data_IF_792686266034
#
_entry.id   IF_792686266034
#
_cell.length_a   1.000
_cell.length_b   1.000
_cell.length_c   1.000
_cell.angle_alpha   90.00
_cell.angle_beta   90.00
_cell.angle_gamma   90.00
#
_symmetry.space_group_name_H-M   'P 1'
#
loop_
_entity.id
_entity.type
_entity.pdbx_description
1 polymer ?
#
# COMPACT_ATOMS: atom_id res chain seq x y z
N UNK A 1 -8.46 -16.57 -4.75
CA UNK A 1 -9.20 -15.99 -5.99
C UNK A 1 -9.54 -14.59 -4.93
N UNK A 2 -8.74 -13.38 -4.31
CA UNK A 2 -9.25 -12.06 -4.10
C UNK A 2 -10.98 -11.93 -4.29
N UNK A 3 -10.99 -11.86 -3.85
CA UNK A 3 -12.66 -11.25 -3.68
C UNK A 3 -13.14 -9.98 -4.14
N UNK A 4 -12.34 -9.31 -3.95
CA UNK A 4 -12.35 -7.39 -3.66
C UNK A 4 -11.80 -6.82 -5.18
N UNK A 5 -12.54 -6.46 -5.45
CA UNK A 5 -11.82 -5.22 -6.58
C UNK A 5 -11.00 -4.06 -6.42
N UNK A 6 -10.12 -3.91 -7.28
CA UNK A 6 -8.77 -2.84 -6.87
C UNK A 6 -9.54 -1.46 -6.34
N UNK A 7 -10.58 -1.59 -6.55
CA UNK A 7 -11.47 0.10 -5.70
C UNK A 7 -11.38 -0.44 -4.20
N UNK A 8 -12.04 -1.36 -4.28
CA UNK A 8 -12.29 -2.07 -3.08
C UNK A 8 -10.84 -2.00 -1.78
N UNK A 9 -9.76 -2.67 -1.99
CA UNK A 9 -8.32 -2.92 -1.45
C UNK A 9 -8.16 -1.48 -1.26
N UNK A 10 -7.99 -0.32 -2.37
CA UNK A 10 -7.72 0.88 -2.32
C UNK A 10 -8.65 1.70 -1.11
N UNK A 11 -9.27 1.79 -1.58
CA UNK A 11 -10.63 2.48 -0.38
C UNK A 11 -9.99 1.42 1.22
N UNK A 12 -9.81 0.79 1.53
CA UNK A 12 -9.39 -0.23 2.66
C UNK A 12 -8.40 0.35 3.14
N UNK A 13 -7.49 0.96 2.44
CA UNK A 13 -5.98 1.40 2.65
C UNK A 13 -6.39 2.93 3.23
N UNK A 14 -6.89 3.29 2.39
CA UNK A 14 -7.56 4.75 2.99
C UNK A 14 -8.13 4.82 3.92
N UNK A 15 -8.87 4.28 4.33
CA UNK A 15 -9.76 4.26 5.73
C UNK A 15 -8.86 3.79 6.86
N UNK A 16 -8.03 3.14 6.46
CA UNK A 16 -6.94 2.32 7.52
C UNK A 16 -5.82 3.65 7.93
N UNK A 17 -5.70 4.55 6.39
CA UNK A 17 -5.10 5.87 6.98
C UNK A 17 -5.76 6.87 7.30
N UNK A 18 -7.28 6.90 7.22
CA UNK A 18 -7.59 7.99 8.51
C UNK A 18 -8.24 7.71 9.66
N UNK A 19 -8.15 6.40 9.80
CA UNK A 19 -8.17 6.00 11.20
C UNK A 19 -6.76 6.51 12.15
N UNK A 20 -5.75 6.08 11.36
CA UNK A 20 -4.51 6.59 11.57
C UNK A 20 -3.85 5.56 12.23
N UNK A 21 -4.39 4.13 12.88
CA UNK A 21 -3.84 3.03 13.21
C UNK A 21 -2.48 2.11 12.64
N UNK A 22 -1.75 2.36 13.01
CA UNK A 22 -0.15 1.74 12.14
C UNK A 22 0.06 0.16 11.54
N UNK A 23 -0.96 -0.45 12.59
CA UNK A 23 -0.99 -2.21 12.31
C UNK A 23 -1.96 -2.22 11.21
N UNK A 24 -3.15 -1.52 11.00
CA UNK A 24 -4.04 -1.56 10.03
C UNK A 24 -3.26 -1.42 8.51
N UNK A 25 -2.51 -0.24 9.19
CA UNK A 25 -2.06 0.70 7.55
C UNK A 25 -0.79 -0.34 7.26
N UNK A 26 -0.05 -0.92 8.04
CA UNK A 26 0.52 -1.79 7.53
C UNK A 26 0.22 -3.46 6.77
N UNK A 27 -1.33 -3.64 7.62
CA UNK A 27 -1.94 -4.74 7.09
C UNK A 27 -3.00 -4.11 5.49
N UNK A 28 -3.24 -3.22 5.40
CA UNK A 28 -3.58 -2.75 4.31
C UNK A 28 -2.53 -2.27 3.08
N UNK A 29 -1.21 -2.06 3.71
CA UNK A 29 -0.60 -1.87 2.44
C UNK A 29 0.52 -3.06 2.07
N UNK A 30 0.42 -4.31 3.15
CA UNK A 30 0.68 -5.82 2.80
C UNK A 30 -0.26 -6.43 1.80
N UNK A 31 -1.74 -5.90 1.65
CA UNK A 31 -3.00 -6.45 0.82
C UNK A 31 -2.54 -5.81 -0.48
N UNK A 32 -2.39 -4.45 -0.58
CA UNK A 32 -1.79 -3.84 -2.00
C UNK A 32 -0.75 -4.25 -2.32
N UNK A 33 0.47 -4.27 -2.01
CA UNK A 33 1.07 -5.71 -2.41
C UNK A 33 0.99 -6.82 -3.02
N UNK A 34 0.28 -7.64 -2.29
CA UNK A 34 0.04 -8.95 -2.73
C UNK A 34 -1.11 -9.12 -4.06
N UNK A 35 -2.09 -7.64 -4.19
CA UNK A 35 -2.86 -7.25 -5.71
C UNK A 35 -2.14 -6.58 -6.66
N UNK A 36 -1.18 -5.61 -6.50
CA UNK A 36 -0.51 -4.59 -7.77
C UNK A 36 0.63 -5.35 -8.22
N UNK A 37 0.95 -6.54 -6.78
CA UNK A 37 2.51 -6.99 -6.92
C UNK A 37 3.66 -5.98 -6.72
N UNK A 38 4.35 -6.35 -5.71
CA UNK A 38 5.46 -5.66 -5.23
C UNK A 38 6.48 -4.88 -6.46
N UNK A 39 7.15 -5.53 -7.72
CA UNK A 39 7.21 -5.53 -8.23
C UNK A 39 6.89 -3.94 -9.38
N UNK A 40 5.58 -4.07 -9.75
CA UNK A 40 4.80 -2.95 -10.21
C UNK A 40 5.24 -1.75 -9.05
N UNK A 41 4.52 -2.31 -8.15
CA UNK A 41 4.61 -1.06 -7.11
C UNK A 41 6.09 -0.65 -6.91
N UNK A 42 7.03 -1.10 -6.71
CA UNK A 42 8.19 -0.59 -6.88
C UNK A 42 8.89 0.15 -8.03
N UNK A 43 8.71 -0.34 -9.48
CA UNK A 43 8.79 0.32 -10.43
C UNK A 43 8.02 1.88 -10.50
N UNK A 44 7.46 2.07 -10.02
CA UNK A 44 5.92 3.11 -9.94
C UNK A 44 6.35 4.41 -9.38
N UNK A 45 6.76 3.56 -8.07
CA UNK A 45 7.16 4.30 -6.50
C UNK A 45 8.48 4.59 -6.66
N UNK A 46 9.78 4.18 -7.07
CA UNK A 46 11.30 4.08 -6.36
C UNK A 46 11.33 3.38 -5.70
N UNK A 47 10.05 2.93 -4.98
CA UNK A 47 11.13 2.25 -3.45
C UNK A 47 10.86 0.56 -3.72
N UNK A 48 12.53 0.36 -3.21
CA UNK A 48 12.96 -1.32 -3.47
C UNK A 48 11.76 -2.25 -2.71
N UNK A 49 11.45 -3.38 -3.52
CA UNK A 49 10.80 -4.37 -3.18
C UNK A 49 11.28 -4.62 -1.86
N UNK A 50 12.41 -4.60 -1.50
CA UNK A 50 12.45 -5.24 0.05
C UNK A 50 12.01 -4.27 1.01
N UNK A 51 12.15 -3.06 0.63
CA UNK A 51 12.20 -1.83 1.23
C UNK A 51 10.33 -1.83 1.77
N UNK A 52 9.55 -2.34 0.54
CA UNK A 52 8.05 -2.18 0.35
C UNK A 52 7.53 -3.68 1.47
N UNK A 53 7.85 -4.57 1.69
CA UNK A 53 7.86 -6.08 2.35
C UNK A 53 7.96 -5.25 3.81
N UNK A 54 9.39 -4.84 3.68
CA UNK A 54 9.91 -4.53 5.27
C UNK A 54 9.01 -3.51 6.04
N UNK A 55 7.98 -2.03 5.41
CA UNK A 55 7.20 -1.39 5.25
C UNK A 55 6.37 -2.24 5.87
N UNK A 56 5.82 -3.53 5.89
CA UNK A 56 4.30 -4.22 6.03
C UNK A 56 4.90 -5.42 7.56
N UNK A 57 6.19 -4.78 7.98
CA UNK A 57 6.68 -5.76 9.42
C UNK A 57 5.78 -5.18 10.75
N UNK A 58 5.36 -6.12 11.44
CA UNK A 58 5.16 -5.61 13.00
C UNK A 58 5.85 -4.52 13.60
N UNK A 59 7.63 -4.72 13.69
CA UNK A 59 8.25 -4.40 14.05
C UNK A 59 9.02 -2.82 13.42
N UNK A 60 8.57 -2.37 12.09
CA UNK A 60 8.37 -1.66 11.20
C UNK A 60 8.17 -0.16 11.82
N UNK A 61 8.60 0.33 11.05
CA UNK A 61 7.70 1.82 11.15
C UNK A 61 8.17 2.48 9.56
N UNK A 62 7.10 2.45 8.94
CA UNK A 62 7.30 2.91 7.20
C UNK A 62 7.52 4.66 7.48
N UNK A 63 8.49 5.21 7.07
CA UNK A 63 8.57 6.80 6.72
C UNK A 63 7.11 7.51 6.10
N UNK A 64 6.96 8.17 6.45
CA UNK A 64 5.46 9.28 5.67
C UNK A 64 6.10 9.46 4.51
N UNK A 65 7.15 9.67 4.57
CA UNK A 65 7.66 9.89 2.68
C UNK A 65 7.16 8.63 2.02
N UNK A 66 7.91 7.30 2.37
CA UNK A 66 7.48 6.37 1.50
C UNK A 66 5.60 5.70 1.48
N UNK A 67 5.18 6.12 3.11
CA UNK A 67 4.08 6.17 2.51
C UNK A 67 3.10 7.40 1.51
N UNK A 68 3.82 8.40 1.28
CA UNK A 68 3.17 9.06 0.46
C UNK A 68 3.43 8.91 -1.05
N UNK A 69 4.34 8.46 -1.27
CA UNK A 69 4.83 7.95 -2.67
C UNK A 69 3.71 6.75 -3.28
N UNK A 70 3.49 5.65 -2.17
CA UNK A 70 2.36 4.57 -2.26
C UNK A 70 0.84 5.17 -2.37
N UNK A 71 0.55 6.27 -1.63
CA UNK A 71 -0.77 7.08 -1.71
C UNK A 71 -0.72 7.60 -2.75
N UNK A 72 0.35 8.64 -3.54
CA UNK A 72 0.28 9.02 -4.92
C UNK A 72 -0.15 7.73 -5.89
N UNK A 73 0.78 6.72 -5.78
CA UNK A 73 0.66 5.38 -6.81
C UNK A 73 -1.01 5.08 -6.70
N UNK A 74 -1.51 4.98 -5.71
CA UNK A 74 -2.69 4.12 -5.07
C UNK A 74 -3.71 5.12 -6.10
N UNK A 75 -3.64 6.40 -5.63
CA UNK A 75 -4.83 7.61 -6.06
C UNK A 75 -4.90 7.56 -8.16
N UNK A 76 -3.62 7.09 -8.66
CA UNK A 76 -3.50 7.37 -10.43
C UNK A 76 -3.97 5.72 -10.60
N UNK A 77 -4.13 4.78 -9.52
CA UNK A 77 -4.59 3.31 -9.68
C UNK A 77 -6.34 3.87 -9.62
N UNK A 78 -6.62 4.42 -9.10
CA UNK A 78 -7.92 5.28 -8.15
C UNK A 78 -8.93 5.76 -9.75
N UNK A 79 -7.99 6.27 -10.31
CA UNK A 79 -8.60 7.21 -11.35
C UNK A 79 -8.24 6.37 -12.86
N UNK A 80 -7.80 4.92 -12.90
CA UNK A 80 -7.69 4.22 -14.03
C UNK A 80 -8.74 3.34 -13.73
N UNK A 81 -9.36 3.40 -12.87
CA UNK A 81 -10.50 2.05 -12.46
C UNK A 81 -11.80 2.54 -12.20
#
# INVERSE_FOLDING_TARGET
MNKYSDKEIIDSFFDSWNDGDPDDIKSALHSLLQRFGATHVSEETGIPRTTLYDMCKDDSNPTLENLCLVIDFLKDQKSAS
#
